data_IF_415733551753
#
_entry.id   IF_415733551753
#
_cell.length_a   1.000
_cell.length_b   1.000
_cell.length_c   1.000
_cell.angle_alpha   90.00
_cell.angle_beta   90.00
_cell.angle_gamma   90.00
#
_symmetry.space_group_name_H-M   'P 1'
#
loop_
_entity.id
_entity.type
_entity.pdbx_description
1 polymer ?
#
# COMPACT_ATOMS: atom_id res chain seq x y z
N UNK A 1 -26.92 20.86 7.45
CA UNK A 1 -25.62 20.64 7.08
C UNK A 1 -25.71 19.12 6.85
N UNK A 2 -25.13 18.54 5.69
CA UNK A 2 -25.21 17.25 5.34
C UNK A 2 -23.74 17.14 6.45
N UNK A 3 -23.55 15.58 6.45
CA UNK A 3 -22.96 15.41 7.73
C UNK A 3 -20.95 15.61 6.96
N UNK A 4 -20.80 15.38 5.80
CA UNK A 4 -19.40 15.51 4.87
C UNK A 4 -19.76 16.49 4.07
N UNK A 5 -20.30 17.78 3.98
CA UNK A 5 -20.34 18.95 3.42
C UNK A 5 -18.84 19.62 3.33
N UNK A 6 -18.33 19.70 4.71
CA UNK A 6 -17.21 20.26 4.78
C UNK A 6 -16.28 19.96 4.72
N UNK A 7 -15.96 18.54 3.90
CA UNK A 7 -15.04 17.74 3.37
C UNK A 7 -15.22 18.24 1.87
N UNK A 8 -14.34 19.53 1.50
CA UNK A 8 -14.43 20.23 0.52
C UNK A 8 -13.41 19.38 -0.71
N UNK A 9 -13.74 19.65 -1.59
CA UNK A 9 -13.37 18.74 -3.23
C UNK A 9 -11.94 18.90 -3.36
N UNK A 10 -11.36 20.36 -2.59
CA UNK A 10 -10.26 20.98 -2.68
C UNK A 10 -8.80 20.43 -2.23
N UNK A 11 -7.44 20.41 -3.37
CA UNK A 11 -6.27 20.33 -2.81
C UNK A 11 -5.78 19.06 -2.32
N UNK A 12 -6.87 17.73 -1.67
CA UNK A 12 -6.39 17.01 -0.83
C UNK A 12 -6.35 15.38 -1.73
N UNK A 13 -5.24 14.51 -1.70
CA UNK A 13 -5.28 13.68 -2.30
C UNK A 13 -6.41 12.50 -2.47
N UNK A 14 -6.78 11.92 -3.26
CA UNK A 14 -8.35 10.80 -2.93
C UNK A 14 -7.56 9.75 -2.15
N UNK A 15 -6.54 9.54 -1.27
CA UNK A 15 -6.63 9.07 -0.39
C UNK A 15 -6.99 9.44 0.75
N UNK A 16 -6.16 10.28 0.92
CA UNK A 16 -6.69 11.39 2.34
C UNK A 16 -7.96 11.72 2.30
N UNK A 17 -9.29 11.84 1.34
CA UNK A 17 -10.02 12.45 1.22
C UNK A 17 -10.84 11.03 1.74
N UNK A 18 -10.70 9.95 1.42
CA UNK A 18 -11.44 8.48 1.76
C UNK A 18 -11.11 8.45 3.39
N UNK A 19 -9.83 8.53 3.78
CA UNK A 19 -9.56 8.26 5.29
C UNK A 19 -10.85 9.06 6.13
N UNK A 20 -10.72 10.39 5.55
CA UNK A 20 -11.43 11.75 6.11
C UNK A 20 -12.92 11.45 6.20
N UNK A 21 -13.28 10.79 4.75
CA UNK A 21 -14.74 10.34 5.07
C UNK A 21 -15.48 9.94 5.77
N UNK A 22 -14.26 8.42 5.53
CA UNK A 22 -14.58 7.45 6.79
C UNK A 22 -14.56 7.64 7.83
N UNK A 23 -13.54 8.50 8.56
CA UNK A 23 -13.39 8.59 9.58
C UNK A 23 -14.36 9.65 10.37
N UNK A 24 -15.16 10.72 9.64
CA UNK A 24 -16.19 11.55 9.84
C UNK A 24 -17.67 10.66 9.96
N UNK A 25 -17.60 9.59 9.14
CA UNK A 25 -18.75 8.65 9.27
C UNK A 25 -19.07 7.84 10.28
N UNK A 26 -17.99 7.82 11.07
CA UNK A 26 -17.50 6.99 11.91
C UNK A 26 -18.11 7.50 13.31
N UNK A 27 -17.96 9.18 13.12
CA UNK A 27 -18.66 9.33 14.58
C UNK A 27 -19.88 10.16 14.98
N UNK A 28 -20.74 9.48 13.53
CA UNK A 28 -22.23 9.20 13.85
C UNK A 28 -22.53 7.81 14.04
N UNK A 29 -21.68 6.98 14.45
CA UNK A 29 -21.63 5.31 14.65
C UNK A 29 -21.86 4.56 13.20
N UNK A 30 -21.66 5.11 11.88
CA UNK A 30 -21.62 4.33 10.27
C UNK A 30 -20.21 4.30 10.25
N UNK A 31 -20.05 2.78 11.06
CA UNK A 31 -18.47 2.24 11.07
C UNK A 31 -18.96 1.08 11.13
N UNK A 32 -17.86 0.11 11.01
CA UNK A 32 -17.55 -1.15 11.03
C UNK A 32 -17.45 -1.58 12.32
N UNK A 33 -17.99 -2.82 13.09
CA UNK A 33 -17.47 -2.90 14.49
C UNK A 33 -16.16 -3.56 14.93
N UNK A 34 -15.39 -4.53 13.76
CA UNK A 34 -14.48 -4.28 13.37
C UNK A 34 -12.89 -4.69 12.48
N UNK A 35 -12.23 -5.31 12.22
CA UNK A 35 -11.27 -5.43 11.37
C UNK A 35 -11.44 -6.35 10.44
N UNK A 36 -12.29 -7.50 11.20
CA UNK A 36 -12.30 -8.38 10.34
C UNK A 36 -13.55 -8.64 9.23
N UNK A 37 -14.72 -7.44 9.98
CA UNK A 37 -16.14 -6.98 8.87
C UNK A 37 -15.44 -6.30 7.73
N UNK A 38 -14.68 -5.18 7.82
CA UNK A 38 -13.63 -4.12 6.72
C UNK A 38 -12.82 -5.23 5.55
N UNK A 39 -12.58 -6.19 6.68
CA UNK A 39 -11.63 -7.41 5.55
C UNK A 39 -12.79 -8.13 4.90
N UNK A 40 -14.27 -8.79 5.08
CA UNK A 40 -14.83 -8.95 4.38
C UNK A 40 -15.73 -8.14 3.40
N UNK A 41 -15.66 -6.93 3.55
CA UNK A 41 -16.05 -6.04 2.18
C UNK A 41 -14.65 -5.81 1.44
N UNK A 42 -13.76 -6.15 1.71
CA UNK A 42 -12.45 -6.00 0.67
C UNK A 42 -12.68 -7.69 0.01
N UNK A 43 -13.06 -8.75 0.16
CA UNK A 43 -13.25 -9.56 -0.09
C UNK A 43 -14.80 -9.74 -1.33
N UNK A 44 -15.72 -9.10 -0.84
CA UNK A 44 -16.64 -8.85 -1.75
C UNK A 44 -16.42 -7.70 -2.74
N UNK A 45 -15.78 -6.50 -2.44
CA UNK A 45 -15.39 -6.06 -3.53
C UNK A 45 -14.26 -6.39 -4.31
N UNK A 46 -13.63 -6.81 -4.68
CA UNK A 46 -12.98 -8.08 -4.59
C UNK A 46 -13.66 -9.02 -6.08
N UNK A 47 -14.22 -9.70 -5.50
CA UNK A 47 -15.36 -10.58 -6.50
C UNK A 47 -16.11 -9.46 -7.71
N UNK A 48 -16.78 -8.58 -6.79
CA UNK A 48 -17.08 -7.65 -7.64
C UNK A 48 -16.39 -6.96 -9.12
N UNK A 49 -15.34 -7.12 -8.80
CA UNK A 49 -14.10 -6.49 -9.30
C UNK A 49 -13.61 -7.76 -10.37
N UNK A 50 -13.98 -8.63 -10.11
CA UNK A 50 -13.66 -10.28 -10.94
C UNK A 50 -15.02 -10.15 -11.70
N UNK A 51 -16.09 -10.01 -11.45
CA UNK A 51 -17.44 -9.68 -11.94
C UNK A 51 -17.22 -9.16 -13.23
N UNK A 52 -16.97 -7.86 -13.15
CA UNK A 52 -16.68 -6.56 -14.42
C UNK A 52 -16.12 -7.25 -15.09
N UNK A 53 -14.74 -8.02 -14.71
CA UNK A 53 -13.41 -8.35 -15.72
C UNK A 53 -14.42 -9.63 -16.69
N UNK A 54 -14.67 -10.32 -16.07
CA UNK A 54 -15.56 -11.23 -16.64
C UNK A 54 -16.53 -11.12 -17.90
N UNK A 55 -17.24 -9.91 -17.61
CA UNK A 55 -18.62 -9.49 -18.18
C UNK A 55 -17.83 -8.46 -18.98
N UNK A 56 -16.84 -8.30 -19.59
CA UNK A 56 -16.46 -7.35 -20.79
C UNK A 56 -16.03 -6.01 -20.07
N UNK A 57 -16.22 -5.77 -18.89
CA UNK A 57 -14.69 -5.12 -17.85
C UNK A 57 -16.01 -3.93 -17.58
N UNK A 58 -17.14 -3.46 -18.38
CA UNK A 58 -17.89 -2.74 -17.49
C UNK A 58 -18.24 -2.65 -15.90
N UNK A 59 -18.40 -1.41 -15.70
CA UNK A 59 -18.21 -1.35 -14.12
C UNK A 59 -16.49 -1.62 -13.27
N UNK A 60 -15.35 -2.36 -13.77
CA UNK A 60 -13.96 -2.27 -13.39
C UNK A 60 -13.39 -1.16 -12.80
N UNK A 61 -13.76 0.85 -13.48
CA UNK A 61 -13.44 1.81 -12.85
C UNK A 61 -13.61 1.72 -11.41
N UNK A 62 -15.08 1.75 -11.10
CA UNK A 62 -15.91 2.16 -10.04
C UNK A 62 -15.92 0.59 -9.31
N UNK A 63 -15.76 -0.62 -9.47
CA UNK A 63 -15.48 -1.68 -8.23
C UNK A 63 -13.77 -1.46 -7.88
N UNK A 64 -12.84 -1.31 -8.89
CA UNK A 64 -11.43 -0.63 -8.29
C UNK A 64 -11.00 0.50 -6.93
N UNK A 65 -12.25 1.11 -7.26
CA UNK A 65 -12.33 2.50 -6.53
C UNK A 65 -13.09 2.29 -5.06
N UNK A 66 -14.20 1.49 -5.32
CA UNK A 66 -14.62 0.48 -3.92
C UNK A 66 -14.14 -0.42 -3.13
N UNK A 67 -13.15 -1.10 -3.90
CA UNK A 67 -12.03 -2.31 -3.59
C UNK A 67 -10.57 -0.94 -2.94
N UNK A 68 -10.31 -0.31 -3.21
CA UNK A 68 -9.57 0.96 -2.75
C UNK A 68 -9.93 1.34 -1.62
N UNK A 69 -11.20 1.91 -1.52
CA UNK A 69 -12.09 2.35 -0.19
C UNK A 69 -12.19 1.68 0.70
N UNK A 70 -12.19 0.46 0.73
CA UNK A 70 -12.35 -0.32 1.40
C UNK A 70 -10.96 -1.05 2.29
N UNK A 71 -9.70 -1.42 1.13
CA UNK A 71 -8.30 -1.28 1.81
C UNK A 71 -8.19 -0.23 2.60
N UNK A 72 -8.48 1.41 2.38
CA UNK A 72 -8.63 2.57 2.97
C UNK A 72 -9.20 2.46 4.50
N UNK A 73 -10.01 1.79 4.70
CA UNK A 73 -10.91 1.65 6.12
C UNK A 73 -10.38 0.30 6.45
N UNK A 74 -9.73 -0.66 5.88
CA UNK A 74 -8.98 -1.70 6.93
C UNK A 74 -7.55 -0.83 7.48
N UNK A 75 -7.05 0.28 6.70
CA UNK A 75 -5.52 0.60 7.54
C UNK A 75 -6.57 1.60 8.78
N UNK A 76 -7.90 2.21 8.36
CA UNK A 76 -8.06 3.43 9.22
C UNK A 76 -8.70 2.21 10.90
N UNK A 77 -9.08 1.30 10.44
CA UNK A 77 -9.80 0.47 11.27
C UNK A 77 -7.77 -0.18 12.26
N UNK A 78 -6.84 -0.50 11.75
CA UNK A 78 -5.78 -0.60 11.89
C UNK A 78 -4.65 0.63 12.75
N UNK A 79 -5.65 1.72 12.39
CA UNK A 79 -5.27 2.79 12.79
C UNK A 79 -3.43 3.08 12.59
N UNK A 80 -3.46 2.58 10.78
CA UNK A 80 -2.12 2.85 10.15
C UNK A 80 -2.59 3.91 9.26
N UNK A 81 -1.70 5.04 8.78
CA UNK A 81 -1.76 5.98 7.56
C UNK A 81 -1.39 4.95 6.46
N UNK A 82 -2.85 4.79 5.66
CA UNK A 82 -2.17 4.38 4.21
C UNK A 82 -1.45 4.49 3.58
N UNK A 83 -1.02 6.16 3.10
CA UNK A 83 -0.07 6.98 2.55
C UNK A 83 1.18 6.28 2.88
N UNK A 84 1.54 6.18 4.25
CA UNK A 84 2.70 6.20 4.50
C UNK A 84 3.25 4.62 4.44
N UNK A 85 2.01 3.85 4.53
CA UNK A 85 2.23 2.20 4.49
C UNK A 85 2.43 1.80 3.04
N UNK A 86 1.88 2.70 2.29
CA UNK A 86 1.81 2.07 0.87
C UNK A 86 3.49 3.07 0.28
N UNK A 87 3.79 4.10 0.88
CA UNK A 87 5.13 4.74 0.46
C UNK A 87 6.39 3.83 1.07
N UNK A 88 6.25 3.11 2.24
CA UNK A 88 7.05 2.09 2.63
C UNK A 88 7.73 0.99 1.94
N UNK A 89 5.89 0.51 1.10
CA UNK A 89 6.17 -0.55 -0.20
C UNK A 89 6.84 0.00 -1.24
N UNK A 90 6.58 1.37 -1.57
CA UNK A 90 6.84 1.98 -2.53
C UNK A 90 8.72 2.08 -2.87
N UNK A 91 9.30 2.55 -1.72
CA UNK A 91 10.71 2.37 -1.21
C UNK A 91 11.24 0.76 -1.67
N UNK A 92 10.47 0.12 -0.71
CA UNK A 92 10.80 -1.06 -0.62
C UNK A 92 11.39 -1.92 -1.84
N UNK A 93 9.81 -1.00 -3.00
CA UNK A 93 9.80 -1.55 -4.56
C UNK A 93 11.19 -0.81 -5.53
N UNK A 94 11.59 0.33 -4.94
CA UNK A 94 12.71 1.01 -5.42
C UNK A 94 13.99 0.22 -5.39
N UNK A 95 14.23 0.24 -3.61
CA UNK A 95 15.30 -0.68 -3.75
C UNK A 95 15.84 -2.11 -4.27
N UNK A 96 14.24 -2.74 -3.96
CA UNK A 96 14.47 -4.07 -5.05
C UNK A 96 14.83 -4.25 -6.65
N UNK A 97 14.37 -3.89 -7.04
CA UNK A 97 14.23 -3.27 -8.51
C UNK A 97 15.58 -2.48 -9.02
N UNK A 98 16.20 -1.81 -8.34
CA UNK A 98 17.55 -1.00 -8.62
C UNK A 98 18.69 -2.15 -8.16
N UNK A 99 18.33 -2.93 -7.36
CA UNK A 99 19.36 -4.22 -7.16
C UNK A 99 19.43 -5.39 -8.65
N UNK A 100 18.19 -5.50 -9.01
CA UNK A 100 17.42 -6.43 -10.06
C UNK A 100 18.23 -5.01 -11.60
N UNK A 101 17.94 -4.64 -11.95
CA UNK A 101 18.92 -3.24 -12.64
C UNK A 101 20.62 -3.43 -12.44
N UNK A 102 20.59 -3.24 -11.75
CA UNK A 102 22.52 -3.07 -10.78
C UNK A 102 22.98 -4.18 -11.55
N UNK A 103 22.26 -5.44 -11.05
CA UNK A 103 23.06 -7.00 -11.71
C UNK A 103 22.34 -7.31 -13.29
N UNK A 104 21.80 -6.55 -13.79
CA UNK A 104 21.19 -7.23 -15.23
C UNK A 104 22.59 -6.33 -15.88
N UNK A 105 22.66 -4.71 -15.59
CA UNK A 105 24.47 -4.47 -16.44
C UNK A 105 25.40 -4.79 -15.62
N UNK A 106 25.56 -5.37 -15.16
CA UNK A 106 26.92 -5.70 -14.65
C UNK A 106 26.85 -7.31 -15.39
N UNK A 107 26.04 -7.55 -15.55
CA UNK A 107 26.12 -8.95 -16.72
C UNK A 107 26.12 -8.95 -18.08
N UNK A 108 26.14 -7.51 -18.69
CA UNK A 108 25.65 -6.87 -19.75
C UNK A 108 24.75 -7.61 -20.46
N UNK A 109 23.76 -7.66 -19.72
CA UNK A 109 22.40 -8.26 -20.63
C UNK A 109 21.12 -6.80 -20.20
N UNK A 110 20.49 -6.88 -21.55
CA UNK A 110 19.19 -6.30 -21.75
C UNK A 110 18.04 -6.62 -21.31
N UNK A 111 16.97 -5.84 -20.78
CA UNK A 111 15.99 -6.27 -20.10
C UNK A 111 14.96 -7.56 -21.26
N UNK A 112 15.33 -6.99 -22.73
CA UNK A 112 14.46 -8.41 -23.22
C UNK A 112 15.31 -9.38 -23.39
N UNK A 113 16.64 -9.44 -22.99
CA UNK A 113 17.00 -10.68 -22.61
C UNK A 113 16.95 -11.54 -21.83
N UNK A 114 16.32 -10.88 -20.59
CA UNK A 114 16.05 -11.52 -19.31
C UNK A 114 14.89 -12.29 -19.20
N UNK A 115 15.17 -13.42 -18.56
CA UNK A 115 14.01 -14.62 -18.18
C UNK A 115 13.11 -14.41 -16.96
N UNK A 116 11.80 -13.81 -16.94
CA UNK A 116 11.18 -13.82 -15.62
C UNK A 116 11.75 -14.66 -14.34
N UNK A 117 12.10 -15.73 -14.82
CA UNK A 117 12.76 -16.65 -13.17
C UNK A 117 14.27 -15.83 -12.72
N UNK A 118 15.01 -15.12 -13.95
CA UNK A 118 16.21 -14.52 -13.93
C UNK A 118 16.27 -13.07 -13.35
N UNK A 119 14.82 -12.46 -13.34
CA UNK A 119 14.28 -11.16 -12.38
C UNK A 119 13.57 -11.93 -11.04
N UNK A 120 13.04 -12.88 -10.90
CA UNK A 120 12.78 -13.38 -9.70
C UNK A 120 13.94 -13.44 -8.50
N UNK A 121 14.80 -14.44 -9.57
CA UNK A 121 16.05 -14.89 -8.57
C UNK A 121 16.97 -13.79 -8.12
N UNK A 122 16.95 -12.39 -8.90
CA UNK A 122 17.55 -10.89 -8.57
C UNK A 122 16.75 -10.09 -7.57
N UNK A 123 15.53 -10.40 -7.76
CA UNK A 123 14.76 -9.66 -6.78
C UNK A 123 14.84 -10.56 -5.56
N UNK A 124 14.65 -11.89 -5.03
CA UNK A 124 14.86 -12.92 -3.94
C UNK A 124 16.27 -12.47 -3.28
N UNK A 125 17.15 -12.09 -4.17
CA UNK A 125 18.73 -12.00 -3.57
C UNK A 125 18.50 -10.21 -3.04
N UNK A 126 17.58 -9.26 -3.40
CA UNK A 126 17.78 -8.36 -2.87
C UNK A 126 16.90 -8.14 -1.54
N UNK A 127 15.83 -9.15 -1.50
CA UNK A 127 14.99 -9.40 -0.29
C UNK A 127 16.32 -9.84 1.08
N UNK A 128 17.44 -10.20 0.66
CA UNK A 128 18.02 -11.03 1.76
C UNK A 128 18.72 -10.36 2.16
N UNK A 129 19.58 -8.80 0.86
CA UNK A 129 20.26 -8.15 1.36
C UNK A 129 19.56 -7.02 2.38
N UNK A 130 18.51 -6.47 1.85
CA UNK A 130 18.11 -5.82 2.50
C UNK A 130 17.54 -6.33 4.10
N UNK A 131 17.15 -7.32 4.21
CA UNK A 131 17.56 -8.39 6.01
C UNK A 131 18.69 -8.22 6.66
N UNK A 132 19.61 -8.39 6.11
CA UNK A 132 21.08 -7.82 6.94
C UNK A 132 21.12 -7.10 6.53
N UNK A 133 20.99 -5.80 6.31
CA UNK A 133 21.14 -4.52 6.85
C UNK A 133 21.00 -4.36 7.98
N UNK A 134 21.95 -4.07 9.14
CA UNK A 134 21.59 -3.37 10.45
C UNK A 134 20.97 -1.69 10.22
N UNK A 135 19.78 -2.02 10.92
CA UNK A 135 18.88 -0.80 11.14
C UNK A 135 19.66 0.03 11.67
N UNK A 136 19.67 1.23 10.79
CA UNK A 136 20.55 2.77 11.72
C UNK A 136 19.82 3.45 12.57
N UNK A 137 18.79 2.36 12.71
CA UNK A 137 18.20 3.42 14.15
C UNK A 137 18.77 3.18 15.72
N UNK A 138 19.35 1.91 15.52
CA UNK A 138 20.43 1.00 17.03
C UNK A 138 21.77 1.87 17.44
N UNK A 139 21.72 3.35 16.21
CA UNK A 139 22.77 4.04 16.95
C UNK A 139 22.97 5.14 17.56
N UNK A 140 22.10 5.30 18.48
CA UNK A 140 21.83 6.70 19.13
C UNK A 140 21.37 6.85 20.77
N UNK A 141 21.90 5.35 20.98
CA UNK A 141 21.45 5.32 22.78
C UNK A 141 22.60 4.59 23.76
N UNK A 142 23.49 5.52 23.56
CA UNK A 142 24.84 5.29 24.28
C UNK A 142 25.72 6.68 24.78
N UNK A 143 24.92 7.70 25.07
CA UNK A 143 25.98 8.79 25.52
C UNK A 143 26.00 8.84 27.07
N UNK A 144 27.36 8.93 27.37
CA UNK A 144 28.01 8.33 29.45
C UNK A 144 26.92 9.60 29.99
N UNK A 145 26.25 9.29 30.68
CA UNK A 145 25.78 10.10 31.84
C UNK A 145 27.33 9.69 32.85
N UNK A 146 28.37 10.79 32.68
CA UNK A 146 29.56 11.05 33.63
C UNK A 146 28.51 11.38 34.94
N UNK A 147 28.88 11.34 35.78
CA UNK A 147 28.50 11.75 37.55
C UNK A 147 28.51 13.09 37.64
#
# INVERSE_FOLDING_TARGET
MVLLDDLSTGTENPMGRALALSARAATVGFDWPDVDSVLDKVVEELEELRACLATGGRGTAEELGDLLFAIINVARKLEVDPAVALERTNQKFVSRFGHVERRMLAGAKTWDGASLTELERLWNEAKVLERTRPSSEDSNAEGPHDE
#
